data_IF_701349822623
#
_entry.id   IF_701349822623
#
_cell.length_a   1.000
_cell.length_b   1.000
_cell.length_c   1.000
_cell.angle_alpha   90.00
_cell.angle_beta   90.00
_cell.angle_gamma   90.00
#
_symmetry.space_group_name_H-M   'P 1'
#
loop_
_entity.id
_entity.type
_entity.pdbx_description
1 polymer ?
#
# COMPACT_ATOMS: atom_id res chain seq x y z
N UNK A 1 -3.58 -14.51 10.72
CA UNK A 1 -3.53 -14.01 9.44
C UNK A 1 -1.99 -13.84 8.66
N UNK A 2 -0.95 -14.21 9.31
CA UNK A 2 0.26 -13.72 8.63
C UNK A 2 0.98 -14.66 8.23
N UNK A 3 0.18 -16.43 8.26
CA UNK A 3 0.73 -17.28 7.84
C UNK A 3 0.24 -17.89 6.45
N UNK A 4 -1.14 -16.97 6.20
CA UNK A 4 -1.75 -17.81 4.92
C UNK A 4 -1.44 -16.35 3.91
N UNK A 5 -0.93 -15.06 4.31
CA UNK A 5 -0.20 -14.17 3.22
C UNK A 5 1.01 -14.82 2.59
N UNK A 6 1.95 -14.74 4.00
CA UNK A 6 3.60 -15.32 3.55
C UNK A 6 3.29 -17.17 2.40
N UNK A 7 1.68 -18.16 2.93
CA UNK A 7 1.75 -19.63 1.88
C UNK A 7 1.59 -18.71 0.36
N UNK A 8 0.36 -17.79 0.19
CA UNK A 8 0.12 -17.20 -0.95
C UNK A 8 1.28 -16.47 -1.46
N UNK A 9 1.62 -15.58 -1.18
CA UNK A 9 3.07 -15.13 -2.08
C UNK A 9 3.95 -16.31 -1.90
N UNK A 10 4.39 -16.91 -1.35
CA UNK A 10 5.43 -17.94 -1.57
C UNK A 10 5.04 -19.25 -3.05
N UNK A 11 3.60 -19.27 -3.02
CA UNK A 11 2.74 -20.21 -4.37
C UNK A 11 2.73 -19.14 -5.48
N UNK A 12 2.57 -17.88 -5.53
CA UNK A 12 3.08 -16.71 -6.08
C UNK A 12 4.13 -16.83 -7.18
N UNK A 13 5.31 -16.47 -5.86
CA UNK A 13 6.31 -16.38 -6.44
C UNK A 13 7.16 -17.33 -6.97
N UNK A 14 6.58 -18.85 -6.63
CA UNK A 14 7.03 -20.12 -6.66
C UNK A 14 6.33 -20.36 -8.27
N UNK A 15 5.08 -19.89 -8.88
CA UNK A 15 4.39 -20.02 -9.82
C UNK A 15 5.03 -18.80 -11.02
N UNK A 16 5.74 -18.00 -10.70
CA UNK A 16 6.14 -17.02 -11.81
C UNK A 16 7.44 -17.59 -11.94
N UNK A 17 8.26 -17.69 -10.68
CA UNK A 17 9.23 -18.14 -11.24
C UNK A 17 9.39 -19.77 -12.54
N UNK A 18 8.48 -20.77 -12.09
CA UNK A 18 7.83 -21.45 -12.78
C UNK A 18 8.28 -21.32 -14.41
N UNK A 19 7.18 -20.05 -14.40
CA UNK A 19 6.78 -19.27 -15.83
C UNK A 19 7.59 -18.63 -16.74
N UNK A 20 8.74 -18.29 -15.57
CA UNK A 20 9.73 -17.38 -16.58
C UNK A 20 11.06 -18.93 -17.15
N UNK A 21 10.62 -19.57 -16.21
CA UNK A 21 12.04 -20.56 -16.50
C UNK A 21 11.33 -21.38 -17.82
N UNK A 22 10.22 -21.62 -18.33
CA UNK A 22 9.68 -22.39 -19.06
C UNK A 22 9.72 -21.12 -20.62
N UNK A 23 9.10 -20.31 -20.34
CA UNK A 23 8.75 -19.26 -21.02
C UNK A 23 10.05 -18.81 -21.77
N UNK A 24 11.31 -18.87 -20.88
CA UNK A 24 12.70 -18.70 -21.19
C UNK A 24 12.89 -19.81 -21.98
N UNK A 25 13.21 -20.71 -21.11
CA UNK A 25 13.50 -22.18 -22.10
C UNK A 25 12.38 -22.42 -23.39
N UNK A 26 11.01 -22.28 -23.42
CA UNK A 26 10.62 -22.70 -24.69
C UNK A 26 10.83 -21.56 -25.96
N UNK A 27 11.23 -20.00 -25.38
CA UNK A 27 11.93 -18.92 -25.92
C UNK A 27 12.60 -19.67 -26.75
N UNK A 28 13.68 -19.92 -26.09
CA UNK A 28 15.14 -20.62 -26.61
C UNK A 28 15.48 -21.64 -27.06
N UNK A 29 14.91 -22.76 -27.16
CA UNK A 29 14.52 -24.11 -27.68
C UNK A 29 13.38 -23.76 -29.22
N UNK A 30 12.98 -22.69 -29.36
CA UNK A 30 12.07 -22.45 -30.13
C UNK A 30 11.70 -21.26 -30.83
N UNK A 31 12.80 -19.97 -30.99
CA UNK A 31 12.21 -18.86 -31.15
C UNK A 31 11.07 -18.50 -32.35
N UNK A 32 11.60 -19.19 -33.14
CA UNK A 32 10.50 -18.82 -34.48
C UNK A 32 9.63 -19.69 -33.96
N UNK A 33 9.08 -20.38 -33.95
CA UNK A 33 7.89 -21.35 -33.49
C UNK A 33 6.96 -20.22 -32.47
N UNK A 34 7.61 -19.95 -31.48
CA UNK A 34 7.10 -18.62 -30.21
C UNK A 34 6.57 -17.53 -31.24
N UNK A 35 7.33 -17.13 -31.40
CA UNK A 35 7.05 -15.92 -32.82
C UNK A 35 6.09 -15.88 -33.73
N UNK A 36 5.82 -17.51 -34.09
CA UNK A 36 4.76 -17.75 -35.29
C UNK A 36 3.66 -17.98 -34.57
N UNK A 37 3.43 -18.58 -33.39
CA UNK A 37 2.39 -19.17 -32.89
C UNK A 37 1.95 -17.17 -32.29
N UNK A 38 2.66 -16.07 -31.44
CA UNK A 38 2.17 -15.12 -30.96
C UNK A 38 1.55 -13.72 -32.24
N UNK A 39 1.84 -13.92 -33.67
CA UNK A 39 2.00 -13.65 -34.60
C UNK A 39 0.38 -14.28 -35.22
N UNK A 40 0.06 -15.57 -34.82
CA UNK A 40 -1.06 -16.06 -35.17
C UNK A 40 -2.11 -16.07 -34.54
N UNK A 41 -1.89 -15.82 -33.33
CA UNK A 41 -2.96 -15.29 -32.38
C UNK A 41 -3.35 -13.87 -32.70
N UNK A 42 -2.28 -13.05 -32.54
CA UNK A 42 -3.11 -11.45 -32.81
C UNK A 42 -3.64 -11.47 -34.54
N UNK A 43 -3.25 -12.56 -35.57
CA UNK A 43 -4.30 -12.36 -36.78
C UNK A 43 -5.06 -12.01 -37.15
N UNK A 44 -6.30 -12.58 -35.96
CA UNK A 44 -7.64 -12.35 -36.47
C UNK A 44 -8.02 -11.00 -35.82
N UNK A 45 -7.20 -10.36 -34.68
CA UNK A 45 -7.65 -9.06 -34.45
C UNK A 45 -6.93 -8.09 -35.87
N UNK A 46 -6.45 -8.48 -36.93
CA UNK A 46 -5.86 -7.51 -37.95
C UNK A 46 -4.49 -6.61 -37.42
N UNK A 47 -3.56 -8.04 -36.83
CA UNK A 47 -2.02 -7.04 -36.48
C UNK A 47 -1.20 -7.79 -37.30
N UNK A 48 -0.49 -6.84 -38.01
CA UNK A 48 0.72 -7.29 -38.62
C UNK A 48 1.78 -8.01 -38.11
N UNK A 49 2.40 -9.11 -38.61
CA UNK A 49 3.48 -10.01 -38.03
C UNK A 49 4.35 -8.91 -37.61
N UNK A 50 5.00 -9.42 -36.56
CA UNK A 50 6.63 -9.08 -36.32
C UNK A 50 7.71 -9.17 -36.91
N UNK A 51 8.61 -8.35 -36.93
CA UNK A 51 9.63 -8.83 -37.80
C UNK A 51 10.53 -9.75 -37.82
N UNK A 52 11.17 -10.70 -38.34
CA UNK A 52 12.15 -11.53 -37.83
C UNK A 52 13.48 -11.27 -37.27
N UNK A 53 13.49 -10.90 -36.32
CA UNK A 53 14.77 -10.29 -35.73
C UNK A 53 15.64 -11.18 -34.82
N UNK A 54 15.43 -12.55 -35.09
CA UNK A 54 16.70 -12.90 -33.94
C UNK A 54 17.67 -13.59 -34.32
N UNK A 55 18.74 -12.66 -34.43
CA UNK A 55 20.23 -12.60 -34.08
C UNK A 55 20.47 -13.62 -33.08
N UNK A 56 21.44 -14.67 -32.74
CA UNK A 56 21.38 -15.48 -32.02
C UNK A 56 21.75 -14.26 -30.59
N UNK A 57 22.54 -13.94 -30.90
CA UNK A 57 23.15 -12.85 -29.75
C UNK A 57 22.03 -12.36 -28.76
N UNK A 58 20.85 -11.84 -29.66
CA UNK A 58 19.63 -11.19 -28.78
C UNK A 58 19.18 -12.18 -28.06
N UNK A 59 19.03 -13.58 -28.78
CA UNK A 59 18.67 -14.71 -27.96
C UNK A 59 19.01 -14.67 -26.95
N UNK A 60 20.81 -14.64 -26.77
CA UNK A 60 21.27 -15.04 -25.72
C UNK A 60 21.21 -14.29 -24.58
N UNK A 61 20.65 -12.72 -24.76
CA UNK A 61 20.80 -11.73 -23.91
C UNK A 61 19.54 -11.73 -23.28
N UNK A 62 18.17 -12.45 -24.06
CA UNK A 62 16.64 -12.49 -23.85
C UNK A 62 16.76 -13.59 -22.91
N UNK A 63 17.70 -14.72 -22.91
CA UNK A 63 17.97 -16.18 -21.80
C UNK A 63 18.24 -15.37 -20.42
N UNK A 64 19.08 -14.46 -20.94
CA UNK A 64 20.08 -14.42 -19.39
C UNK A 64 19.58 -13.82 -18.62
N UNK A 65 18.40 -12.63 -19.32
CA UNK A 65 17.28 -11.75 -18.52
C UNK A 65 16.46 -12.72 -17.90
N UNK A 66 15.93 -13.76 -18.78
CA UNK A 66 15.31 -14.94 -18.05
C UNK A 66 15.46 -15.98 -16.91
N UNK A 67 16.81 -16.09 -17.21
CA UNK A 67 17.16 -16.76 -16.15
C UNK A 67 17.55 -15.51 -14.58
N UNK A 68 17.74 -14.50 -14.86
CA UNK A 68 18.01 -13.57 -13.81
C UNK A 68 16.38 -13.21 -13.20
N UNK A 69 15.20 -12.99 -13.25
CA UNK A 69 14.18 -12.82 -13.29
C UNK A 69 12.98 -14.03 -12.56
N UNK A 70 13.56 -15.35 -13.27
CA UNK A 70 13.61 -16.46 -12.25
C UNK A 70 13.98 -16.83 -11.36
N UNK A 71 15.64 -16.24 -11.38
CA UNK A 71 16.49 -16.49 -9.83
C UNK A 71 15.77 -15.74 -8.76
N UNK A 72 15.68 -14.26 -9.27
CA UNK A 72 14.55 -13.66 -8.30
C UNK A 72 13.46 -13.96 -7.66
N UNK A 73 12.43 -14.09 -8.46
CA UNK A 73 11.10 -14.91 -7.84
C UNK A 73 11.42 -16.26 -7.11
N UNK A 74 12.32 -17.14 -7.12
CA UNK A 74 12.76 -18.44 -6.87
C UNK A 74 13.38 -18.03 -5.55
N UNK A 75 13.73 -16.84 -5.15
CA UNK A 75 14.41 -16.07 -4.27
C UNK A 75 13.23 -15.67 -2.94
N UNK A 76 12.64 -14.92 -3.86
CA UNK A 76 11.36 -14.35 -3.37
C UNK A 76 10.31 -15.33 -3.02
N UNK A 77 10.68 -16.40 -3.67
CA UNK A 77 9.88 -17.94 -3.35
C UNK A 77 10.02 -18.30 -1.65
N UNK A 78 11.48 -18.25 -1.75
CA UNK A 78 11.56 -18.96 -0.34
C UNK A 78 11.67 -18.38 0.88
N UNK A 79 11.49 -16.95 0.72
CA UNK A 79 11.33 -15.98 2.07
C UNK A 79 10.93 -14.50 1.60
N UNK A 80 9.57 -14.61 1.28
CA UNK A 80 9.17 -13.28 0.77
C UNK A 80 9.04 -12.46 1.45
N UNK A 81 8.86 -12.26 2.62
CA UNK A 81 9.09 -11.44 3.93
C UNK A 81 10.76 -11.07 4.50
N UNK A 82 11.71 -11.71 4.23
CA UNK A 82 13.38 -11.25 4.50
C UNK A 82 13.78 -10.55 2.93
N UNK A 83 13.21 -11.15 2.19
CA UNK A 83 13.54 -11.11 0.59
C UNK A 83 12.92 -10.12 0.13
N UNK A 84 12.06 -9.19 0.65
CA UNK A 84 11.09 -8.10 -0.30
C UNK A 84 11.56 -7.43 -0.71
N UNK A 85 13.20 -6.79 -0.67
CA UNK A 85 13.74 -5.76 -1.39
C UNK A 85 13.55 -6.46 -2.52
N UNK A 86 13.73 -7.60 -2.98
CA UNK A 86 13.78 -8.00 -4.58
C UNK A 86 12.82 -8.37 -5.36
N UNK A 87 11.18 -7.94 -4.61
CA UNK A 87 10.43 -7.70 -5.56
C UNK A 87 10.40 -6.15 -6.15
N UNK A 88 10.88 -5.18 -5.92
CA UNK A 88 10.92 -3.82 -6.54
C UNK A 88 11.38 -4.38 -7.98
N UNK A 89 13.01 -4.66 -7.82
CA UNK A 89 13.97 -5.12 -8.97
C UNK A 89 13.59 -6.20 -9.72
N UNK A 90 12.70 -7.44 -9.34
CA UNK A 90 11.60 -8.18 -10.17
C UNK A 90 10.97 -6.87 -10.93
N UNK A 91 9.60 -6.22 -10.28
CA UNK A 91 9.32 -5.25 -11.15
C UNK A 91 9.86 -4.36 -12.00
N UNK A 92 11.10 -4.03 -11.72
CA UNK A 92 11.53 -2.69 -12.64
C UNK A 92 11.88 -3.49 -13.31
N UNK A 93 12.70 -4.69 -13.66
CA UNK A 93 13.45 -5.37 -14.79
C UNK A 93 11.48 -5.98 -15.75
N UNK A 94 11.04 -6.01 -15.34
CA UNK A 94 9.34 -6.61 -15.84
C UNK A 94 8.76 -5.42 -16.43
N UNK A 95 8.85 -3.96 -15.60
CA UNK A 95 8.35 -2.74 -16.17
C UNK A 95 9.50 -1.85 -17.45
N UNK A 96 10.65 -2.56 -17.31
CA UNK A 96 11.50 -2.19 -18.29
C UNK A 96 10.81 -2.78 -19.88
N UNK A 97 10.73 -3.97 -19.75
CA UNK A 97 10.82 -4.54 -20.91
C UNK A 97 9.44 -4.26 -21.69
N UNK A 98 8.35 -4.35 -20.51
CA UNK A 98 7.19 -4.00 -20.98
C UNK A 98 7.02 -1.79 -21.50
N UNK A 99 7.74 -1.08 -20.60
CA UNK A 99 7.60 0.28 -21.18
C UNK A 99 8.23 0.12 -22.94
N UNK A 100 9.16 -0.72 -23.26
CA UNK A 100 9.83 -0.72 -24.33
C UNK A 100 9.39 -1.75 -25.05
N UNK A 101 7.73 -2.26 -25.02
CA UNK A 101 7.43 -3.03 -26.21
C UNK A 101 5.68 -2.16 -26.24
N UNK A 102 5.60 -1.47 -25.27
CA UNK A 102 4.76 -0.59 -25.27
C UNK A 102 5.10 0.62 -26.54
N UNK A 103 6.64 1.25 -26.10
CA UNK A 103 7.15 2.08 -27.21
C UNK A 103 7.04 1.51 -28.75
N UNK A 104 7.83 0.47 -28.95
CA UNK A 104 7.73 -0.30 -29.98
C UNK A 104 6.49 -0.43 -30.74
N UNK A 105 5.10 -0.90 -30.09
CA UNK A 105 3.77 -0.91 -30.63
C UNK A 105 3.17 0.67 -31.00
N UNK A 106 3.53 1.71 -30.22
CA UNK A 106 3.06 3.46 -30.70
C UNK A 106 3.96 3.75 -31.95
N UNK A 107 4.97 3.62 -31.85
CA UNK A 107 6.30 4.37 -32.40
C UNK A 107 6.77 4.02 -33.61
N UNK A 108 6.61 2.64 -33.81
CA UNK A 108 7.55 1.44 -35.21
C UNK A 108 6.42 0.44 -35.26
N UNK A 109 6.07 -0.73 -34.81
CA UNK A 109 4.82 -1.38 -35.48
C UNK A 109 4.00 -1.70 -34.76
N UNK A 110 2.51 -1.47 -34.92
CA UNK A 110 1.80 -2.12 -33.67
C UNK A 110 1.48 -3.94 -34.12
N UNK A 111 2.72 -4.25 -33.99
CA UNK A 111 2.46 -6.01 -34.15
C UNK A 111 1.87 -6.25 -32.67
N UNK A 112 0.81 -7.25 -32.49
CA UNK A 112 0.64 -8.25 -31.47
C UNK A 112 1.45 -8.94 -30.22
N UNK A 113 2.72 -9.11 -30.86
CA UNK A 113 3.82 -9.52 -29.71
C UNK A 113 3.74 -8.48 -29.13
N UNK A 114 4.13 -7.06 -29.04
CA UNK A 114 4.72 -5.81 -28.47
C UNK A 114 3.57 -6.00 -27.79
N UNK A 115 2.55 -5.65 -27.98
CA UNK A 115 1.28 -5.35 -27.00
C UNK A 115 1.06 -6.59 -26.19
N UNK A 116 0.88 -7.36 -26.40
CA UNK A 116 1.00 -8.79 -25.73
C UNK A 116 2.26 -8.72 -24.29
N UNK A 117 2.91 -8.70 -24.89
CA UNK A 117 4.56 -8.35 -23.89
C UNK A 117 4.24 -7.33 -23.33
N UNK A 118 3.91 -6.21 -23.67
CA UNK A 118 3.68 -4.80 -22.86
C UNK A 118 2.94 -4.89 -21.45
N UNK A 119 1.48 -5.93 -21.97
CA UNK A 119 0.30 -6.17 -21.14
C UNK A 119 1.10 -7.26 -19.66
N UNK A 120 1.79 -8.00 -20.44
CA UNK A 120 1.72 -9.58 -19.46
C UNK A 120 3.12 -8.90 -18.14
N UNK A 121 4.02 -8.26 -19.55
CA UNK A 121 5.18 -7.87 -18.51
C UNK A 121 4.52 -6.47 -17.49
N UNK A 122 3.93 -5.86 -17.59
CA UNK A 122 3.35 -4.54 -16.96
C UNK A 122 2.43 -5.68 -16.15
N UNK A 123 1.52 -5.99 -16.07
CA UNK A 123 0.71 -6.62 -14.91
C UNK A 123 1.79 -7.83 -14.06
N UNK A 124 2.70 -8.04 -14.21
CA UNK A 124 3.80 -9.22 -13.60
C UNK A 124 4.07 -7.88 -12.49
N UNK A 125 5.09 -7.03 -12.95
CA UNK A 125 5.78 -5.51 -12.77
C UNK A 125 4.93 -5.06 -11.67
N UNK A 126 2.88 -4.65 -11.83
CA UNK A 126 2.13 -4.81 -10.83
C UNK A 126 1.99 -5.70 -10.12
N UNK A 127 2.12 -6.74 -10.39
CA UNK A 127 1.83 -8.01 -9.12
C UNK A 127 3.16 -7.73 -8.52
N UNK A 128 4.39 -8.11 -8.56
CA UNK A 128 5.19 -7.95 -7.73
C UNK A 128 5.59 -6.04 -6.69
N UNK A 129 4.86 -5.37 -7.39
CA UNK A 129 4.76 -4.10 -6.46
C UNK A 129 3.64 -4.22 -5.95
N UNK A 130 2.73 -4.82 -6.14
CA UNK A 130 1.28 -4.73 -4.99
C UNK A 130 1.86 -6.35 -3.98
N UNK A 131 2.80 -6.89 -4.23
CA UNK A 131 3.15 -7.83 -2.92
C UNK A 131 4.37 -7.48 -2.33
N UNK A 132 5.02 -6.24 -2.87
CA UNK A 132 6.30 -5.88 -2.09
C UNK A 132 5.25 -4.64 -1.08
N UNK A 133 4.31 -4.23 -1.78
CA UNK A 133 3.48 -3.15 -0.92
C UNK A 133 2.48 -3.89 0.44
N UNK A 134 2.67 -4.64 -0.18
CA UNK A 134 1.77 -5.72 1.14
C UNK A 134 2.45 -6.50 2.35
N UNK A 135 3.69 -6.61 1.84
CA UNK A 135 5.08 -7.34 2.67
C UNK A 135 5.36 -5.97 3.50
N UNK A 136 5.79 -4.73 3.20
CA UNK A 136 6.18 -3.64 3.73
C UNK A 136 4.86 -3.10 4.72
N UNK A 137 3.58 -3.52 4.24
CA UNK A 137 2.39 -3.19 4.76
C UNK A 137 1.88 -3.91 5.94
N UNK A 138 2.85 -5.23 5.97
CA UNK A 138 2.64 -6.10 7.14
C UNK A 138 3.95 -6.38 8.06
N UNK A 139 4.74 -5.74 7.52
CA UNK A 139 6.15 -5.89 8.70
C UNK A 139 6.25 -5.26 9.96
N UNK A 140 6.63 -5.72 11.00
CA UNK A 140 6.38 -5.37 12.06
C UNK A 140 7.02 -4.69 12.72
N UNK A 141 8.89 -4.19 12.16
CA UNK A 141 9.68 -3.24 12.92
C UNK A 141 9.20 -1.67 12.46
N UNK A 142 8.97 -1.57 10.94
CA UNK A 142 8.56 -0.47 10.84
C UNK A 142 6.72 -0.29 11.56
N UNK A 143 6.13 -0.62 11.86
CA UNK A 143 4.84 -0.95 13.10
C UNK A 143 5.27 -0.06 14.16
N UNK A 144 6.46 -0.11 14.84
CA UNK A 144 6.75 0.40 16.27
C UNK A 144 7.38 1.86 15.78
N UNK A 145 7.70 2.22 14.83
CA UNK A 145 7.99 3.53 14.37
C UNK A 145 7.00 4.61 14.18
N UNK A 146 5.95 3.59 13.53
CA UNK A 146 4.61 4.03 12.85
C UNK A 146 4.13 4.51 14.17
N UNK A 147 3.65 3.49 15.12
CA UNK A 147 3.00 3.62 16.68
C UNK A 147 3.97 5.29 17.41
N UNK A 148 5.11 4.90 17.20
CA UNK A 148 5.69 6.58 17.76
C UNK A 148 5.25 7.64 17.31
N UNK A 149 5.34 7.91 15.51
CA UNK A 149 4.62 8.61 14.92
C UNK A 149 3.08 9.30 14.94
N UNK A 150 2.38 8.32 15.40
CA UNK A 150 1.07 7.86 14.79
C UNK A 150 0.86 9.17 16.40
N UNK A 151 1.62 8.86 17.94
CA UNK A 151 1.22 9.40 19.13
C UNK A 151 1.58 10.25 18.83
N UNK A 152 2.80 10.98 18.10
CA UNK A 152 3.45 12.22 17.76
C UNK A 152 2.63 13.19 17.38
N UNK A 153 1.94 12.45 16.14
CA UNK A 153 0.85 13.18 15.89
C UNK A 153 -0.41 13.72 16.27
N UNK A 154 -0.85 12.87 17.11
CA UNK A 154 -2.25 12.75 17.79
C UNK A 154 -2.18 13.46 19.14
N UNK A 155 -0.69 13.61 19.76
CA UNK A 155 -0.55 14.84 20.86
C UNK A 155 -0.50 16.66 20.36
N UNK A 156 -0.06 16.33 18.95
CA UNK A 156 0.18 18.12 18.59
C UNK A 156 -1.77 18.04 17.94
N UNK A 157 -2.19 17.00 17.78
CA UNK A 157 -3.74 16.88 17.48
C UNK A 157 -4.85 17.79 18.79
N UNK A 158 -4.31 16.75 19.64
CA UNK A 158 -4.65 16.59 21.33
C UNK A 158 -4.05 16.90 22.13
N UNK A 159 -3.47 17.65 22.18
CA UNK A 159 -2.47 18.21 23.62
C UNK A 159 -3.38 17.95 25.03
N UNK A 160 -2.59 17.48 25.73
CA UNK A 160 -2.38 17.64 27.36
C UNK A 160 -2.44 18.78 27.87
N UNK A 161 -3.85 19.42 28.41
CA UNK A 161 -3.89 21.02 29.04
C UNK A 161 -4.29 21.96 28.00
N UNK A 162 -4.68 21.61 26.91
CA UNK A 162 -5.10 22.12 25.73
C UNK A 162 -6.53 22.57 25.95
N UNK A 163 -7.39 22.43 25.28
CA UNK A 163 -9.49 22.98 25.41
C UNK A 163 -9.74 21.90 26.17
N UNK A 164 -9.58 20.76 26.88
CA UNK A 164 -9.40 19.64 27.56
C UNK A 164 -8.53 19.12 29.05
N UNK A 165 -8.65 18.77 29.85
CA UNK A 165 -7.84 18.45 30.72
C UNK A 165 -6.63 17.03 30.04
N UNK A 166 -7.31 16.31 29.28
CA UNK A 166 -7.03 15.35 29.15
C UNK A 166 -6.47 15.39 27.50
N UNK A 167 -4.86 14.66 27.31
CA UNK A 167 -4.55 14.67 26.08
C UNK A 167 -4.94 13.45 25.44
N UNK A 168 -4.70 13.50 23.61
CA UNK A 168 -4.57 12.26 22.95
C UNK A 168 -3.74 11.01 23.88
N UNK A 169 -2.53 11.19 24.63
CA UNK A 169 -1.51 10.40 25.20
C UNK A 169 -2.25 9.95 26.54
N UNK A 170 -3.34 10.72 27.20
CA UNK A 170 -4.34 9.87 28.16
C UNK A 170 -5.07 9.00 27.64
N UNK A 171 -5.67 8.80 26.56
CA UNK A 171 -6.47 7.68 25.83
C UNK A 171 -6.06 6.97 25.38
N UNK A 172 -6.44 5.29 24.67
CA UNK A 172 -6.20 4.37 23.93
C UNK A 172 -6.38 5.34 22.18
N UNK A 173 -5.92 6.11 22.01
CA UNK A 173 -6.40 7.03 20.60
C UNK A 173 -5.38 5.98 20.02
N UNK A 174 -4.41 6.30 20.02
CA UNK A 174 -3.40 5.44 19.04
C UNK A 174 -4.07 4.33 18.38
N UNK A 175 -4.11 3.28 19.52
CA UNK A 175 -4.54 1.97 19.48
C UNK A 175 -5.67 1.95 18.67
N UNK A 176 -7.24 2.69 18.96
CA UNK A 176 -8.25 2.97 18.25
C UNK A 176 -8.60 2.86 16.84
N UNK A 177 -6.95 4.39 16.35
CA UNK A 177 -7.16 4.28 15.29
C UNK A 177 -6.29 3.33 14.66
N UNK A 178 -5.56 2.46 14.96
CA UNK A 178 -4.81 1.34 14.32
C UNK A 178 -5.77 0.03 14.02
N UNK A 179 -6.91 -0.21 15.30
CA UNK A 179 -7.90 -0.78 14.63
C UNK A 179 -9.23 -0.80 13.86
N UNK A 180 -9.38 0.84 13.97
CA UNK A 180 -10.13 0.89 12.88
C UNK A 180 -9.76 1.08 11.29
N UNK A 181 -8.60 1.51 10.91
CA UNK A 181 -8.16 1.04 9.97
C UNK A 181 -7.64 -1.14 9.68
N UNK A 182 -7.83 -1.32 10.13
CA UNK A 182 -7.35 -2.57 10.07
C UNK A 182 -8.73 -3.38 9.96
N UNK A 183 -9.60 -2.83 10.75
CA UNK A 183 -11.26 -3.43 10.35
C UNK A 183 -11.71 -2.95 9.09
N UNK A 184 -11.59 -1.45 8.67
CA UNK A 184 -12.47 -0.89 7.91
C UNK A 184 -11.54 -1.63 6.10
N UNK A 185 -10.41 -2.12 6.01
CA UNK A 185 -10.22 -2.84 4.85
C UNK A 185 -8.89 -3.92 5.10
N UNK A 186 -8.76 -4.92 4.40
CA UNK A 186 -7.73 -5.98 4.03
C UNK A 186 -6.50 -5.11 4.24
N UNK A 187 -6.44 -3.88 3.31
CA UNK A 187 -5.26 -3.17 3.11
C UNK A 187 -5.25 -1.99 3.96
N UNK A 188 -6.01 -1.82 4.73
CA UNK A 188 -6.00 -0.56 6.08
C UNK A 188 -4.70 0.13 6.21
N UNK A 189 -4.24 -1.08 6.67
CA UNK A 189 -2.49 -0.95 7.75
C UNK A 189 -1.51 -0.89 6.47
N UNK A 190 -1.90 -0.82 5.65
CA UNK A 190 -1.07 -0.16 4.40
C UNK A 190 -1.30 1.31 4.50
N UNK A 191 -2.41 0.86 3.69
CA UNK A 191 -2.87 3.19 3.87
C UNK A 191 -2.73 3.46 4.73
N UNK A 192 -2.85 3.01 6.39
CA UNK A 192 -2.44 3.96 7.32
C UNK A 192 -0.85 4.30 7.40
N UNK A 193 -0.18 3.52 6.90
CA UNK A 193 1.40 3.60 7.63
C UNK A 193 1.80 4.31 6.12
N UNK A 194 1.18 4.32 4.98
CA UNK A 194 1.52 5.32 3.86
C UNK A 194 0.82 6.73 4.25
N UNK A 195 -0.15 7.29 4.74
CA UNK A 195 -0.30 8.17 5.35
C UNK A 195 0.23 9.06 6.45
N UNK A 196 0.89 7.96 7.36
CA UNK A 196 1.91 7.89 8.54
C UNK A 196 3.49 8.87 7.65
N UNK A 197 3.90 8.28 6.57
CA UNK A 197 5.12 8.70 5.78
C UNK A 197 4.74 9.32 5.07
N UNK A 198 3.52 9.81 4.57
CA UNK A 198 3.21 11.32 4.04
C UNK A 198 3.39 12.37 5.01
N UNK A 199 3.06 12.00 6.22
CA UNK A 199 3.53 13.50 7.24
C UNK A 199 4.73 13.30 7.54
N UNK A 200 5.35 12.06 8.14
CA UNK A 200 6.26 11.82 8.32
C UNK A 200 7.80 13.05 7.27
N UNK A 201 7.67 12.27 5.87
CA UNK A 201 8.20 12.99 5.06
C UNK A 201 7.49 14.18 4.31
N UNK A 202 6.58 14.68 4.56
CA UNK A 202 6.04 15.87 3.76
C UNK A 202 6.89 16.95 4.77
N UNK A 203 6.84 16.91 6.15
CA UNK A 203 7.53 17.84 6.52
C UNK A 203 9.24 18.45 6.22
N UNK A 204 9.58 17.15 5.74
CA UNK A 204 10.98 17.09 5.07
C UNK A 204 10.77 18.10 3.66
N UNK A 205 10.13 17.33 3.13
CA UNK A 205 10.10 17.99 1.53
C UNK A 205 9.33 19.09 1.66
N UNK A 206 8.17 20.06 1.94
CA UNK A 206 7.53 20.82 2.11
C UNK A 206 7.58 21.84 3.23
N UNK A 207 8.37 21.63 4.58
CA UNK A 207 8.43 22.58 5.56
C UNK A 207 10.20 23.14 5.15
N UNK A 208 10.98 21.77 4.49
CA UNK A 208 12.45 21.65 4.18
C UNK A 208 13.15 21.60 5.92
N UNK A 209 12.23 20.60 6.49
CA UNK A 209 12.63 20.20 8.06
C UNK A 209 13.07 19.48 8.40
N UNK A 210 13.29 18.98 9.79
CA UNK A 210 13.87 17.20 9.58
C UNK A 210 12.17 16.70 9.57
N UNK A 211 12.29 15.84 9.83
CA UNK A 211 11.12 14.39 9.72
C UNK A 211 10.56 14.65 11.07
N UNK A 212 9.13 14.95 10.89
CA UNK A 212 8.02 14.93 11.48
C UNK A 212 8.20 14.23 12.88
N UNK A 213 8.61 13.12 13.23
CA UNK A 213 8.53 12.48 14.25
C UNK A 213 9.67 13.10 15.51
N UNK A 214 10.82 13.90 14.78
CA UNK A 214 11.84 14.47 15.43
C UNK A 214 11.79 16.32 15.08
N UNK A 215 10.67 16.33 15.00
CA UNK A 215 10.06 17.93 15.28
C UNK A 215 10.44 18.26 17.23
N UNK A 216 10.82 19.15 17.50
CA UNK A 216 9.52 19.74 18.82
C UNK A 216 7.89 19.71 18.90
N UNK A 217 7.21 19.57 19.80
CA UNK A 217 5.67 19.80 19.78
C UNK A 217 5.76 21.01 19.43
N UNK A 218 6.16 22.05 19.38
CA UNK A 218 5.85 23.60 18.75
C UNK A 218 6.30 23.63 17.22
N UNK A 219 7.05 22.71 16.69
CA UNK A 219 7.18 22.72 15.30
C UNK A 219 6.24 21.80 14.82
N UNK A 220 5.80 20.36 15.71
CA UNK A 220 4.88 19.39 14.90
C UNK A 220 3.67 20.72 14.65
N UNK A 221 3.04 21.62 16.03
CA UNK A 221 1.76 22.06 16.03
C UNK A 221 1.75 22.97 14.41
N UNK A 222 2.85 23.73 14.65
CA UNK A 222 3.19 24.37 13.38
C UNK A 222 3.21 24.13 11.55
N UNK A 223 3.74 22.66 11.63
CA UNK A 223 3.92 21.75 10.93
C UNK A 223 2.57 21.39 10.31
N UNK A 224 1.36 20.86 11.48
CA UNK A 224 0.22 20.69 11.17
C UNK A 224 -0.69 22.09 10.46
N UNK A 225 -0.52 23.03 11.38
CA UNK A 225 -1.14 24.30 10.63
C UNK A 225 -1.08 24.59 9.65
N UNK A 226 0.30 24.47 8.96
CA UNK A 226 0.70 24.86 7.71
C UNK A 226 0.11 23.88 6.50
N UNK A 227 -0.15 22.72 7.08
CA UNK A 227 -0.72 21.85 6.12
C UNK A 227 -2.22 22.14 6.37
N UNK A 228 -2.84 22.37 7.21
CA UNK A 228 -4.20 23.38 7.16
C UNK A 228 -4.40 24.05 6.15
N UNK A 229 -3.51 25.35 5.91
CA UNK A 229 -3.40 26.36 5.21
C UNK A 229 -3.14 26.25 3.85
N UNK A 230 -2.93 24.73 3.88
CA UNK A 230 -1.83 24.77 2.25
C UNK A 230 -2.76 25.05 1.10
N UNK A 231 -1.97 25.11 -0.06
CA UNK A 231 -2.47 25.53 -1.60
C UNK A 231 -2.75 23.80 -2.51
N UNK A 232 -1.80 23.27 -1.50
CA UNK A 232 -2.52 21.73 -2.04
C UNK A 232 -3.65 21.18 -1.43
N UNK A 233 -4.46 20.85 -2.11
CA UNK A 233 -5.94 20.45 -1.73
C UNK A 233 -5.84 19.30 -1.00
N UNK A 234 -4.72 17.83 -1.88
CA UNK A 234 -4.56 16.70 -0.86
C UNK A 234 -3.67 16.39 -0.08
N UNK A 235 -2.64 17.85 0.38
CA UNK A 235 -2.42 17.63 1.83
C UNK A 235 -3.47 18.05 3.11
N UNK A 236 -4.26 19.15 2.79
CA UNK A 236 -5.46 19.80 3.65
C UNK A 236 -6.45 18.40 4.04
N UNK A 237 -6.64 18.24 2.63
CA UNK A 237 -7.91 16.46 2.61
C UNK A 237 -6.90 15.62 3.74
N UNK A 238 -5.82 15.33 3.68
CA UNK A 238 -5.44 14.07 4.17
C UNK A 238 -5.18 15.13 5.75
N UNK A 239 -4.83 16.03 6.25
CA UNK A 239 -4.76 16.30 7.42
C UNK A 239 -6.64 16.55 7.84
N UNK A 240 -7.34 16.84 7.05
CA UNK A 240 -8.78 16.78 7.83
C UNK A 240 -9.42 15.78 7.92
N UNK A 241 -8.72 14.46 6.85
CA UNK A 241 -9.62 13.51 7.39
C UNK A 241 -9.02 12.68 8.55
N UNK A 242 -7.76 12.92 9.00
CA UNK A 242 -7.12 12.12 9.97
C UNK A 242 -7.28 13.15 11.63
N UNK A 243 -7.98 14.25 11.19
CA UNK A 243 -8.30 15.40 12.58
C UNK A 243 -9.63 14.81 12.78
N UNK A 244 -10.57 14.55 11.84
CA UNK A 244 -12.06 14.04 11.58
C UNK A 244 -11.92 12.69 12.08
N UNK A 245 -11.28 11.59 11.93
CA UNK A 245 -11.37 10.42 12.72
C UNK A 245 -10.68 10.58 14.14
N UNK A 246 -9.31 11.14 14.30
CA UNK A 246 -9.03 11.24 15.45
C UNK A 246 -9.94 12.13 17.06
N UNK A 247 -10.66 12.75 16.47
CA UNK A 247 -11.66 13.53 17.04
C UNK A 247 -12.68 12.80 17.68
N UNK A 248 -12.86 12.38 16.29
CA UNK A 248 -14.52 11.21 16.64
C UNK A 248 -14.00 9.97 17.38
N UNK A 249 -12.99 9.75 17.72
CA UNK A 249 -12.68 8.47 18.74
C UNK A 249 -12.48 9.38 19.80
N UNK A 250 -12.17 10.28 19.71
CA UNK A 250 -11.52 11.12 21.03
C UNK A 250 -12.83 11.29 21.95
N UNK A 251 -13.77 11.28 20.86
CA UNK A 251 -15.21 12.12 21.55
C UNK A 251 -16.16 10.73 22.16
N UNK A 252 -15.82 9.44 21.21
CA UNK A 252 -16.38 8.45 21.87
C UNK A 252 -15.83 7.82 23.46
N UNK A 253 -14.77 8.51 23.99
CA UNK A 253 -15.11 8.01 24.99
C UNK A 253 -15.26 8.60 26.22
N UNK A 254 -15.80 7.92 27.11
CA UNK A 254 -16.56 8.15 28.45
C UNK A 254 -15.66 8.86 29.10
N UNK A 255 -14.67 9.02 29.25
CA UNK A 255 -13.19 9.37 29.81
C UNK A 255 -13.58 11.31 29.27
N UNK A 256 -13.86 11.40 27.94
CA UNK A 256 -13.98 12.49 27.76
C UNK A 256 -15.04 13.57 28.17
N UNK A 257 -16.07 12.50 27.92
CA UNK A 257 -17.36 13.14 28.33
C UNK A 257 -17.87 14.38 29.72
N UNK A 258 -17.03 14.10 30.76
CA UNK A 258 -17.31 15.12 31.40
C UNK A 258 -17.19 16.55 31.33
N UNK A 259 -15.87 16.96 30.64
CA UNK A 259 -14.76 17.95 29.97
C UNK A 259 -15.24 18.17 28.74
N UNK A 260 -16.87 17.70 28.06
CA UNK A 260 -17.33 18.33 26.93
C UNK A 260 -18.95 18.83 27.94
N UNK A 261 -19.24 18.44 29.01
CA UNK A 261 -20.62 18.32 29.68
C UNK A 261 -21.44 17.96 28.94
N UNK A 262 -20.80 16.56 28.42
CA UNK A 262 -21.78 15.68 28.39
C UNK A 262 -22.27 14.44 29.34
N UNK A 263 -23.51 14.97 29.56
CA UNK A 263 -24.20 13.80 30.70
C UNK A 263 -25.52 12.74 29.95
N UNK A 264 -24.21 11.46 30.24
CA UNK A 264 -25.18 10.45 29.42
C UNK A 264 -25.92 9.71 30.14
N UNK A 265 -26.32 9.82 31.29
CA UNK A 265 -27.27 10.08 32.28
C UNK A 265 -29.18 10.12 32.16
N UNK A 266 -29.04 11.25 30.79
CA UNK A 266 -30.27 11.93 30.75
C UNK A 266 -30.67 10.90 29.46
N UNK A 267 -29.71 10.32 28.20
CA UNK A 267 -30.07 10.12 27.08
C UNK A 267 -30.42 8.31 28.08
N UNK A 268 -29.64 7.69 28.77
CA UNK A 268 -29.72 6.29 29.61
C UNK A 268 -31.08 6.47 30.33
N UNK A 269 -31.53 7.37 31.09
CA UNK A 269 -32.85 7.45 31.45
C UNK A 269 -33.57 7.63 30.19
N UNK A 270 -33.88 8.34 29.62
CA UNK A 270 -35.16 8.37 28.62
C UNK A 270 -34.70 7.03 27.57
N UNK A 271 -33.72 5.94 27.34
CA UNK A 271 -34.08 4.78 26.33
C UNK A 271 -34.51 3.84 27.12
N UNK A 272 -33.80 4.10 28.52
CA UNK A 272 -34.70 3.38 29.46
C UNK A 272 -36.19 3.23 29.53
N UNK A 273 -37.01 4.39 30.01
CA UNK A 273 -38.14 4.95 29.16
C UNK A 273 -39.14 4.67 28.36
N UNK A 274 -38.15 4.61 27.24
CA UNK A 274 -38.96 4.68 25.76
C UNK A 274 -39.65 3.18 25.81
N UNK A 275 -40.22 2.69 24.43
CA UNK A 275 -41.23 1.51 24.54
C UNK A 275 -40.30 0.11 23.87
N UNK A 276 -38.62 0.67 23.75
CA UNK A 276 -37.62 -0.63 23.73
C UNK A 276 -37.36 -0.89 24.83
N UNK A 277 -37.68 -0.04 25.86
CA UNK A 277 -36.37 -0.36 27.01
C UNK A 277 -35.83 -1.35 27.70
N UNK A 278 -36.39 -2.63 27.24
CA UNK A 278 -36.01 -4.20 27.63
C UNK A 278 -35.03 -4.70 27.14
N UNK A 279 -34.68 -3.80 25.72
CA UNK A 279 -33.55 -4.18 24.41
C UNK A 279 -32.82 -3.43 25.38
N UNK A 280 -32.96 -1.92 25.49
CA UNK A 280 -32.13 -1.10 25.98
C UNK A 280 -31.01 -1.42 27.21
N UNK A 281 -31.84 -2.01 28.58
CA UNK A 281 -31.70 -2.74 29.52
C UNK A 281 -30.67 -3.75 29.32
N UNK A 282 -31.09 -4.97 28.32
CA UNK A 282 -30.04 -5.83 28.20
C UNK A 282 -28.74 -5.64 27.33
N UNK A 283 -28.44 -4.35 26.41
CA UNK A 283 -27.39 -3.51 25.68
C UNK A 283 -26.66 -3.11 27.18
N UNK A 284 -26.84 -2.43 27.96
CA UNK A 284 -26.43 -1.54 28.91
C UNK A 284 -25.70 -2.21 30.20
N UNK A 285 -26.34 -3.45 29.98
CA UNK A 285 -26.02 -4.74 31.33
C UNK A 285 -24.77 -5.60 30.89
N UNK A 286 -24.06 -5.34 29.52
CA UNK A 286 -22.90 -6.13 28.66
C UNK A 286 -21.62 -5.24 28.71
#
# INVERSE_FOLDING_TARGET
MPDRLQSALRLLFAGLAAAFATTGLLFFLFPDGTVRALNAAGSPLGFPPAPPSALRFWLSLGLAYMVLVTLLAAQIARDPRGRAHLMPLLAAGKATSSLTCAGYFVFSLPAFLYLANALVDGALALVALGAWAVVWATDGAPAARDAALLRAVLDALVPRGGPFPLGAADTDLDAALARYFARLHPLGPAGFRLLLRAIEYGAVVFERTRPFSRLDPAARERALAAWDTSRLGPRRQLLASLKLLALMHFYERPEVWPAVGYDDAYLRRKLLAGPNAAHHAARLAT
#
